data_IF_561923077708
#
_entry.id   IF_561923077708
#
_cell.length_a   1.000
_cell.length_b   1.000
_cell.length_c   1.000
_cell.angle_alpha   90.00
_cell.angle_beta   90.00
_cell.angle_gamma   90.00
#
_symmetry.space_group_name_H-M   'P 1'
#
loop_
_entity.id
_entity.type
_entity.pdbx_description
1 polymer ?
#
# COMPACT_ATOMS: atom_id res chain seq x y z
N UNK A 1 -6.06 5.72 -23.85
CA UNK A 1 -5.06 6.48 -22.74
C UNK A 1 -4.68 5.60 -21.48
N UNK A 2 -3.84 4.56 -21.41
CA UNK A 2 -3.03 4.15 -20.33
C UNK A 2 -1.99 4.80 -19.72
N UNK A 3 -2.66 4.64 -17.91
CA UNK A 3 -1.21 5.30 -16.92
C UNK A 3 -0.03 5.07 -18.01
N UNK A 4 1.11 5.58 -18.20
CA UNK A 4 2.16 5.18 -18.61
C UNK A 4 3.02 4.55 -17.65
N UNK A 5 3.91 3.85 -17.94
CA UNK A 5 4.83 3.04 -17.35
C UNK A 5 5.20 3.83 -16.13
N UNK A 6 5.88 5.08 -16.88
CA UNK A 6 6.45 5.64 -15.91
C UNK A 6 5.21 6.11 -14.43
N UNK A 7 3.76 6.33 -14.25
CA UNK A 7 3.28 6.84 -13.45
C UNK A 7 2.97 5.93 -13.06
N UNK A 8 2.86 4.90 -13.18
CA UNK A 8 2.61 3.54 -12.70
C UNK A 8 4.37 2.71 -11.37
N UNK A 9 5.16 3.43 -12.22
CA UNK A 9 6.68 3.26 -11.04
C UNK A 9 6.45 4.39 -10.38
N UNK A 10 6.68 5.71 -10.41
CA UNK A 10 6.07 6.71 -9.42
C UNK A 10 5.28 6.04 -8.28
N UNK A 11 3.96 5.79 -8.87
CA UNK A 11 3.19 5.47 -7.79
C UNK A 11 3.54 4.46 -7.06
N UNK A 12 4.35 3.40 -7.47
CA UNK A 12 4.87 1.85 -7.04
C UNK A 12 6.26 2.75 -5.68
N UNK A 13 6.96 3.53 -6.34
CA UNK A 13 8.06 4.05 -5.69
C UNK A 13 7.51 5.16 -4.24
N UNK A 14 5.81 5.73 -4.33
CA UNK A 14 5.32 6.63 -3.69
C UNK A 14 5.24 5.57 -2.38
N UNK A 15 4.53 4.52 -3.00
CA UNK A 15 3.84 3.42 -2.09
C UNK A 15 5.02 2.71 -1.09
N UNK A 16 6.20 2.76 -1.71
CA UNK A 16 7.34 2.27 -1.15
C UNK A 16 8.29 3.19 -0.48
N UNK A 17 8.11 4.44 -0.24
CA UNK A 17 8.47 5.20 0.46
C UNK A 17 8.43 4.84 2.00
N UNK A 18 9.10 5.47 3.02
CA UNK A 18 9.09 4.86 4.46
C UNK A 18 7.73 5.55 4.82
N UNK A 19 7.42 6.70 5.17
CA UNK A 19 6.49 7.71 5.29
C UNK A 19 5.06 6.57 5.04
N UNK A 20 4.78 5.64 4.00
CA UNK A 20 4.12 5.30 3.25
C UNK A 20 3.89 3.66 3.72
N UNK A 21 5.03 3.19 4.10
CA UNK A 21 5.00 1.41 3.86
C UNK A 21 4.01 0.82 4.90
N UNK A 22 4.25 1.42 5.59
CA UNK A 22 3.09 0.90 7.08
C UNK A 22 1.98 1.40 6.24
N UNK A 23 1.62 2.01 5.79
CA UNK A 23 -0.12 2.64 5.67
C UNK A 23 -0.97 2.10 4.33
N UNK A 24 -2.70 2.05 4.85
CA UNK A 24 -2.83 1.36 3.92
C UNK A 24 -2.75 2.44 2.64
N UNK A 25 -3.34 2.17 1.64
CA UNK A 25 -3.41 2.56 0.26
C UNK A 25 -4.21 3.18 0.16
N UNK A 26 -5.21 3.19 0.92
CA UNK A 26 -6.53 4.24 0.26
C UNK A 26 -6.02 5.35 1.51
N UNK A 27 -5.52 5.16 2.61
CA UNK A 27 -4.94 6.50 3.51
C UNK A 27 -3.90 7.41 2.33
N UNK A 28 -3.16 6.32 1.66
CA UNK A 28 -2.20 7.23 0.99
C UNK A 28 -2.92 7.79 0.11
N UNK A 29 -3.73 7.31 -0.70
CA UNK A 29 -4.71 8.17 -1.74
C UNK A 29 -5.22 8.99 -1.12
N UNK A 30 -5.62 9.19 0.20
CA UNK A 30 -6.82 10.38 0.71
C UNK A 30 -5.79 11.48 0.95
N UNK A 31 -4.35 11.36 1.35
CA UNK A 31 -2.93 12.01 1.75
C UNK A 31 -2.45 12.58 0.50
N UNK A 32 -2.65 11.93 -0.51
CA UNK A 32 -2.07 12.89 -2.33
C UNK A 32 -3.24 13.57 -2.34
N UNK A 33 -4.61 13.24 -1.81
CA UNK A 33 -5.75 14.24 -2.80
C UNK A 33 -5.75 15.36 -1.95
N UNK A 34 -5.38 15.26 -0.22
CA UNK A 34 -5.14 16.48 0.27
C UNK A 34 -4.01 17.40 0.09
N UNK A 35 -2.79 17.09 -0.01
CA UNK A 35 -1.95 17.18 -0.64
C UNK A 35 -1.86 17.72 -2.39
N UNK A 36 -3.30 17.75 -3.28
CA UNK A 36 -3.23 18.03 -4.45
C UNK A 36 -2.84 17.10 -5.23
N UNK A 37 -2.16 16.20 -4.75
CA UNK A 37 -1.93 15.04 -5.79
C UNK A 37 -2.42 13.81 -6.48
N UNK A 38 -2.60 13.43 -7.55
CA UNK A 38 -3.25 12.49 -8.17
C UNK A 38 -1.93 11.38 -8.91
N UNK A 39 -2.00 10.48 -8.59
CA UNK A 39 -1.32 9.80 -9.05
C UNK A 39 -1.66 8.31 -9.33
N UNK A 40 -2.84 8.26 -9.20
CA UNK A 40 -4.00 6.96 -9.20
C UNK A 40 -5.16 7.05 -8.37
N UNK A 41 -5.87 5.88 -8.96
CA UNK A 41 -6.93 5.57 -8.50
C UNK A 41 -6.45 4.23 -6.97
N UNK A 42 -7.36 3.91 -5.79
CA UNK A 42 -6.63 3.02 -5.15
C UNK A 42 -6.52 1.58 -5.30
N UNK A 43 -7.96 1.51 -6.17
CA UNK A 43 -7.74 -0.18 -7.26
C UNK A 43 -6.69 -0.38 -8.02
N UNK A 44 -5.58 1.02 -8.65
CA UNK A 44 -4.95 0.70 -9.44
C UNK A 44 -3.68 0.40 -8.08
N UNK A 45 -3.25 1.48 -7.04
CA UNK A 45 -2.63 0.81 -6.25
C UNK A 45 -2.37 -0.64 -5.45
N UNK A 46 -4.17 -1.29 -5.43
CA UNK A 46 -3.78 -2.31 -4.96
C UNK A 46 -3.51 -3.38 -6.16
N UNK A 47 -3.17 -2.94 -7.22
CA UNK A 47 -3.07 -4.23 -8.04
C UNK A 47 -1.25 -4.15 -8.29
N UNK A 48 -0.88 -3.03 -8.35
CA UNK A 48 0.29 -2.92 -8.13
C UNK A 48 1.37 -3.36 -7.47
N UNK A 49 0.98 -3.00 -6.44
CA UNK A 49 1.44 -3.72 -5.01
C UNK A 49 1.16 -5.53 -5.27
N UNK A 50 0.11 -5.79 -6.12
CA UNK A 50 -0.23 -7.58 -6.06
C UNK A 50 0.58 -7.89 -6.95
N UNK A 51 0.95 -6.80 -8.48
CA UNK A 51 1.68 -7.42 -9.38
C UNK A 51 3.51 -7.47 -8.85
N UNK A 52 3.90 -6.28 -8.10
CA UNK A 52 5.42 -6.27 -7.50
C UNK A 52 5.75 -6.85 -6.05
N UNK A 53 4.73 -7.44 -5.85
CA UNK A 53 4.91 -8.29 -4.63
C UNK A 53 5.11 -7.78 -3.17
N UNK A 54 4.73 -8.56 -2.47
CA UNK A 54 4.59 -8.39 -1.05
C UNK A 54 3.52 -7.88 0.22
N UNK A 55 2.42 -6.87 -0.30
CA UNK A 55 1.91 -6.46 0.57
C UNK A 55 0.74 -7.35 1.86
N UNK A 56 1.28 -8.60 1.47
CA UNK A 56 0.76 -9.52 2.09
C UNK A 56 2.03 -10.01 3.38
N UNK A 57 2.91 -10.43 3.14
CA UNK A 57 4.16 -11.39 3.88
C UNK A 57 5.04 -10.09 4.66
N UNK A 58 4.35 -8.84 4.83
CA UNK A 58 5.19 -7.64 5.71
C UNK A 58 4.15 -7.54 7.16
N UNK A 59 2.76 -7.64 6.24
CA UNK A 59 1.77 -7.23 7.45
C UNK A 59 1.19 -8.67 8.27
N UNK A 60 1.43 -9.58 7.65
CA UNK A 60 1.08 -10.85 8.39
C UNK A 60 1.92 -11.26 9.22
N UNK A 61 3.53 -10.55 8.94
CA UNK A 61 4.33 -10.76 10.23
C UNK A 61 3.85 -9.68 11.57
N UNK A 62 3.38 -8.78 11.22
CA UNK A 62 2.89 -7.80 12.55
C UNK A 62 1.39 -8.15 13.15
N UNK A 63 0.67 -8.71 12.21
CA UNK A 63 -0.68 -8.62 12.66
C UNK A 63 -0.80 -9.90 13.54
N UNK A 64 -0.14 -10.64 14.12
CA UNK A 64 -0.84 -11.83 14.90
C UNK A 64 -0.01 -11.79 16.31
N UNK A 65 -0.19 -11.44 17.39
CA UNK A 65 -0.12 -11.91 18.74
C UNK A 65 -0.65 -12.81 18.56
N UNK A 66 -0.02 -14.03 18.19
CA UNK A 66 -0.85 -14.99 19.08
C UNK A 66 -1.35 -14.94 20.30
N UNK A 67 -2.80 -14.53 21.39
CA UNK A 67 -3.44 -14.45 22.09
C UNK A 67 -3.53 -16.22 22.83
N UNK A 68 -2.59 -16.64 23.26
CA UNK A 68 -3.16 -18.10 23.97
C UNK A 68 -4.15 -17.83 24.65
N UNK A 69 -5.17 -19.08 24.25
CA UNK A 69 -6.34 -19.47 25.35
C UNK A 69 -5.98 -19.64 26.44
N UNK A 70 -6.24 -18.83 27.87
CA UNK A 70 -5.83 -19.11 28.80
C UNK A 70 -6.30 -20.68 29.37
N UNK A 71 -6.01 -21.62 29.49
CA UNK A 71 -5.79 -22.69 30.16
C UNK A 71 -6.40 -22.79 31.58
N UNK A 72 -7.63 -23.07 31.99
CA UNK A 72 -8.29 -23.61 33.45
C UNK A 72 -9.63 -23.55 33.44
#
# INVERSE_FOLDING_TARGET
MALDQQERQVLLDTLNVERFADTAPAAVHATLLDEGRYLGSVRTMYRLLAAHGGSRERRDQLAHPVYPPASE
#
